data_IF_042204091339
#
_entry.id   IF_042204091339
#
_cell.length_a   1.000
_cell.length_b   1.000
_cell.length_c   1.000
_cell.angle_alpha   90.00
_cell.angle_beta   90.00
_cell.angle_gamma   90.00
#
_symmetry.space_group_name_H-M   'P 1'
#
loop_
_entity.id
_entity.type
_entity.pdbx_description
1 polymer ?
#
# COMPACT_ATOMS: atom_id res chain seq x y z
N UNK A 1 14.01 9.30 -25.49
CA UNK A 1 14.26 8.46 -24.71
C UNK A 1 13.38 9.63 -23.19
N UNK A 2 12.81 8.52 -22.36
CA UNK A 2 12.43 9.39 -21.11
C UNK A 2 13.91 9.99 -20.29
N UNK A 3 13.69 11.29 -19.93
CA UNK A 3 14.62 11.83 -18.95
C UNK A 3 14.90 10.48 -17.73
N UNK A 4 16.65 10.98 -17.39
CA UNK A 4 17.29 9.74 -16.32
C UNK A 4 16.08 9.96 -14.62
N UNK A 5 15.73 11.03 -14.31
CA UNK A 5 15.05 11.32 -13.53
C UNK A 5 13.62 10.87 -13.77
N UNK A 6 12.37 10.40 -14.39
CA UNK A 6 11.76 9.84 -14.88
C UNK A 6 12.00 8.44 -14.83
N UNK A 7 12.81 7.86 -15.07
CA UNK A 7 13.30 6.51 -14.84
C UNK A 7 13.49 5.93 -13.29
N UNK A 8 13.90 6.71 -12.71
CA UNK A 8 14.32 6.82 -11.34
C UNK A 8 12.74 6.76 -10.87
N UNK A 9 11.91 7.39 -10.97
CA UNK A 9 10.84 7.75 -10.46
C UNK A 9 9.58 6.59 -10.88
N UNK A 10 9.92 6.39 -12.03
CA UNK A 10 9.02 4.51 -12.39
C UNK A 10 9.63 3.41 -11.62
N UNK A 11 11.03 3.05 -11.04
CA UNK A 11 11.56 2.06 -10.30
C UNK A 11 11.30 2.22 -9.11
N UNK A 12 11.25 3.49 -8.44
CA UNK A 12 10.75 3.53 -7.41
C UNK A 12 9.20 3.55 -7.22
N UNK A 13 8.71 4.13 -7.58
CA UNK A 13 7.19 3.76 -8.00
C UNK A 13 6.46 2.50 -8.00
N UNK A 14 7.02 1.66 -8.77
CA UNK A 14 6.89 0.14 -9.51
C UNK A 14 7.29 -1.24 -8.03
N UNK A 15 8.72 -0.23 -7.14
CA UNK A 15 8.89 -1.30 -6.39
C UNK A 15 8.67 -0.62 -4.99
N UNK A 16 7.26 0.51 -4.79
CA UNK A 16 7.11 0.46 -3.44
C UNK A 16 5.74 -0.25 -3.82
N UNK A 17 4.97 0.59 -5.00
CA UNK A 17 3.94 -0.58 -5.45
C UNK A 17 3.72 -2.02 -5.17
N UNK A 18 5.46 -2.98 -5.41
CA UNK A 18 5.06 -4.28 -5.21
C UNK A 18 5.49 -4.66 -3.38
N UNK A 19 6.05 -3.81 -2.65
CA UNK A 19 6.00 -3.33 -1.38
C UNK A 19 4.64 -3.79 -0.93
N UNK A 20 4.17 -2.72 -1.38
CA UNK A 20 2.45 -3.11 -0.88
C UNK A 20 1.62 -4.02 -0.96
N UNK A 21 1.94 -4.47 -2.21
CA UNK A 21 1.10 -5.95 -2.84
C UNK A 21 1.83 -6.83 -1.87
N UNK A 22 2.77 -6.89 -1.57
CA UNK A 22 3.31 -8.12 -0.76
C UNK A 22 3.07 -7.54 0.79
N UNK A 23 2.88 -6.59 1.46
CA UNK A 23 2.25 -6.77 2.75
C UNK A 23 0.75 -6.57 2.16
N UNK A 24 -0.05 -6.12 1.15
CA UNK A 24 -1.59 -6.96 1.02
C UNK A 24 -1.66 -7.85 1.40
N UNK A 25 -0.53 -9.13 0.59
CA UNK A 25 -0.75 -10.35 0.28
C UNK A 25 -0.36 -11.01 1.80
N UNK A 26 0.93 -10.55 2.39
CA UNK A 26 1.34 -11.49 3.21
C UNK A 26 2.15 -10.54 4.51
N UNK A 27 0.73 -10.19 4.76
CA UNK A 27 0.96 -8.94 6.11
C UNK A 27 1.87 -9.89 7.37
N UNK A 28 2.29 -10.76 7.72
CA UNK A 28 3.51 -11.62 8.66
C UNK A 28 4.54 -11.16 7.95
N UNK A 29 5.23 -11.67 6.84
CA UNK A 29 6.30 -10.55 6.43
C UNK A 29 6.27 -9.16 6.19
N UNK A 30 5.53 -8.50 6.29
CA UNK A 30 5.08 -7.19 6.76
C UNK A 30 5.68 -6.98 8.48
N UNK A 31 4.96 -7.11 8.99
CA UNK A 31 5.37 -7.00 10.14
C UNK A 31 6.90 -7.10 10.61
N UNK A 32 7.48 -8.08 9.97
CA UNK A 32 9.02 -8.56 9.90
C UNK A 32 9.78 -7.41 9.48
N UNK A 33 9.53 -7.11 8.17
CA UNK A 33 10.11 -5.42 7.37
C UNK A 33 10.52 -4.27 7.79
N UNK A 34 9.14 -4.25 8.57
CA UNK A 34 8.86 -2.80 9.17
C UNK A 34 8.92 -2.90 10.45
N UNK A 35 9.20 -4.32 11.24
CA UNK A 35 9.81 -4.60 12.67
C UNK A 35 8.84 -3.61 13.36
N UNK A 36 7.33 -3.68 13.14
CA UNK A 36 6.29 -3.51 13.95
C UNK A 36 5.42 -5.08 14.53
N UNK A 37 5.20 -4.62 15.86
CA UNK A 37 4.60 -5.76 16.52
C UNK A 37 2.83 -5.38 16.57
N UNK A 38 1.95 -6.01 15.96
CA UNK A 38 0.18 -5.67 16.41
C UNK A 38 -0.01 -6.01 18.12
N UNK A 39 -1.18 -4.88 18.25
CA UNK A 39 -0.66 -4.28 19.85
C UNK A 39 -1.19 -4.90 20.63
N UNK A 40 0.04 -5.24 21.15
CA UNK A 40 0.34 -6.49 22.75
C UNK A 40 -0.63 -6.33 23.73
N UNK A 41 -1.05 -5.32 23.90
CA UNK A 41 -2.40 -5.31 24.86
C UNK A 41 -3.10 -6.47 24.94
N UNK A 42 -3.09 -7.75 25.46
CA UNK A 42 -4.34 -8.76 25.04
C UNK A 42 -5.84 -8.20 25.30
N UNK A 43 -5.75 -7.04 26.27
CA UNK A 43 -7.62 -6.75 25.95
C UNK A 43 -7.55 -6.19 24.69
N UNK A 44 -6.76 -5.81 24.31
CA UNK A 44 -7.28 -4.97 22.60
C UNK A 44 -6.05 -5.94 21.76
N UNK A 45 -5.78 -7.03 21.13
CA UNK A 45 -5.32 -7.70 20.23
C UNK A 45 -4.95 -6.98 19.15
N UNK A 46 -3.80 -6.71 18.46
CA UNK A 46 -3.98 -6.03 17.07
C UNK A 46 -4.11 -6.79 16.17
N UNK A 47 -4.36 -6.82 15.26
CA UNK A 47 -4.31 -7.79 14.24
C UNK A 47 -3.81 -7.16 12.64
N UNK A 48 -3.72 -7.61 12.00
CA UNK A 48 -3.10 -7.15 10.27
C UNK A 48 -3.40 -6.58 9.52
N UNK A 49 -4.75 -5.67 9.94
CA UNK A 49 -5.56 -5.04 9.91
C UNK A 49 -4.73 -3.55 9.19
N UNK A 50 -3.52 -2.94 10.29
CA UNK A 50 -3.07 -1.80 9.62
C UNK A 50 -1.98 -2.41 8.74
N UNK A 51 -1.06 -3.66 8.77
CA UNK A 51 -0.51 -4.24 7.45
C UNK A 51 -0.90 -4.12 6.38
N UNK A 52 -2.43 -4.43 6.05
CA UNK A 52 -2.90 -4.45 4.92
C UNK A 52 -3.45 -3.15 4.45
N UNK A 53 -3.92 -2.62 5.26
CA UNK A 53 -4.35 -1.27 5.10
C UNK A 53 -3.09 -0.01 4.65
N UNK A 54 -2.68 0.11 5.70
CA UNK A 54 -1.47 1.24 4.95
C UNK A 54 -0.06 0.84 4.45
N UNK A 55 0.46 -0.36 5.16
CA UNK A 55 2.09 -0.91 4.48
C UNK A 55 1.56 -1.28 2.96
N UNK A 56 0.09 -2.29 2.90
CA UNK A 56 -0.46 -3.18 1.96
C UNK A 56 -0.98 -2.07 1.07
N UNK A 57 -2.41 -1.93 0.90
CA UNK A 57 -3.22 -1.57 0.25
C UNK A 57 -2.86 0.35 -0.34
N UNK A 58 -2.80 1.06 0.52
CA UNK A 58 -2.50 2.49 0.49
C UNK A 58 -1.51 2.67 -0.53
N UNK A 59 -0.07 1.84 0.51
CA UNK A 59 1.15 1.99 -0.57
C UNK A 59 1.58 1.54 -1.80
N UNK A 60 0.22 0.16 -1.89
CA UNK A 60 0.76 -0.24 -3.39
C UNK A 60 -0.17 0.65 -4.34
N UNK A 61 -1.68 1.43 -4.08
CA UNK A 61 -2.54 1.95 -4.87
C UNK A 61 -2.08 3.49 -4.87
N UNK A 62 -1.34 4.12 -3.97
CA UNK A 62 -0.82 5.39 -4.03
C UNK A 62 0.20 5.45 -4.84
N UNK A 63 1.27 4.58 -5.22
CA UNK A 63 2.48 4.25 -5.82
C UNK A 63 2.04 3.45 -6.97
N UNK A 64 1.20 2.58 -7.74
CA UNK A 64 0.85 1.74 -8.85
C UNK A 64 0.06 3.28 -9.92
N UNK A 65 -0.95 3.86 -8.83
CA UNK A 65 -1.46 5.07 -9.76
C UNK A 65 -0.70 5.90 -10.08
N UNK A 66 0.09 6.75 -9.45
CA UNK A 66 1.26 7.51 -10.20
C UNK A 66 1.94 6.76 -11.07
N UNK A 67 2.30 5.55 -10.65
CA UNK A 67 3.22 5.08 -11.79
C UNK A 67 2.45 4.73 -12.98
N UNK A 68 1.43 4.44 -13.10
CA UNK A 68 0.29 4.03 -14.73
C UNK A 68 0.45 6.07 -15.50
N UNK A 69 0.24 6.47 -14.24
CA UNK A 69 0.26 7.80 -14.96
C UNK A 69 1.54 8.33 -15.61
N UNK A 70 2.54 7.86 -14.81
CA UNK A 70 4.09 8.11 -15.14
C UNK A 70 4.14 7.60 -16.78
N UNK A 71 3.60 6.33 -16.61
CA UNK A 71 3.99 5.70 -18.39
C UNK A 71 3.07 6.08 -19.36
N UNK A 72 1.88 7.20 -19.76
CA UNK A 72 1.25 7.58 -19.72
C UNK A 72 2.25 8.55 -21.32
N UNK A 73 2.31 8.05 -21.81
CA UNK A 73 3.27 8.74 -23.09
C UNK A 73 2.46 10.50 -23.71
N UNK A 74 1.00 9.73 -23.54
CA UNK A 74 0.57 10.94 -24.02
C UNK A 74 -0.36 12.03 -23.48
N UNK A 75 0.10 11.89 -22.17
CA UNK A 75 -0.26 12.99 -21.12
C UNK A 75 0.30 13.53 -20.73
N UNK A 76 -0.30 14.66 -20.92
CA UNK A 76 0.25 16.40 -20.57
C UNK A 76 0.98 16.02 -19.44
N UNK A 77 2.13 16.63 -18.98
CA UNK A 77 3.00 16.83 -18.04
C UNK A 77 2.08 17.45 -16.41
N UNK A 78 1.77 18.38 -16.97
CA UNK A 78 0.68 19.43 -16.20
C UNK A 78 0.08 18.40 -15.18
N UNK A 79 -0.83 17.27 -15.83
CA UNK A 79 -1.49 16.21 -15.23
C UNK A 79 -1.16 15.33 -14.40
N UNK A 80 0.37 15.08 -15.13
CA UNK A 80 1.48 14.25 -13.84
C UNK A 80 2.22 14.88 -12.87
N UNK A 81 1.76 15.83 -13.00
CA UNK A 81 2.05 16.59 -11.82
C UNK A 81 1.32 16.81 -10.56
N UNK A 82 -0.11 16.71 -11.02
CA UNK A 82 -1.54 16.26 -9.75
C UNK A 82 -1.79 15.41 -9.51
N UNK A 83 -1.61 15.22 -7.96
CA UNK A 83 -1.55 13.91 -7.09
C UNK A 83 -2.60 13.94 -6.48
N UNK A 84 -3.91 14.64 -6.95
CA UNK A 84 -4.83 14.28 -6.44
C UNK A 84 -5.68 13.01 -6.66
N UNK A 85 -5.49 12.47 -7.68
CA UNK A 85 -5.29 11.35 -8.24
C UNK A 85 -4.97 9.64 -7.64
N UNK A 86 -3.67 10.15 -7.56
CA UNK A 86 -2.58 8.99 -6.61
C UNK A 86 -3.40 8.74 -5.26
N UNK A 87 -3.64 9.82 -4.67
CA UNK A 87 -3.80 10.15 -2.86
C UNK A 87 -5.31 9.47 -2.95
N UNK A 88 -6.23 9.91 -3.51
CA UNK A 88 -7.62 9.27 -3.86
C UNK A 88 -7.51 7.44 -3.38
N UNK A 89 -6.76 7.61 -4.85
CA UNK A 89 -6.70 5.90 -4.90
C UNK A 89 -5.53 5.08 -3.37
N UNK A 90 -4.54 6.02 -2.88
CA UNK A 90 -4.70 5.47 -1.59
C UNK A 90 -5.15 4.99 -1.12
N UNK A 91 -6.68 6.52 -0.58
CA UNK A 91 -6.94 5.80 0.34
C UNK A 91 -8.13 4.89 -0.13
N UNK A 92 -8.66 4.76 -1.03
CA UNK A 92 -9.32 3.89 -1.57
C UNK A 92 -8.77 2.49 -1.81
N UNK A 93 -7.45 2.12 -1.29
CA UNK A 93 -6.24 0.91 -1.19
C UNK A 93 -6.27 1.15 0.80
N UNK A 94 -6.09 1.61 1.07
CA UNK A 94 -6.41 1.38 2.39
C UNK A 94 -7.46 1.11 2.93
N UNK A 95 -9.02 1.54 2.52
CA UNK A 95 -10.21 0.57 2.54
C UNK A 95 -10.59 -1.05 2.15
N UNK A 96 -9.54 -1.18 1.09
CA UNK A 96 -9.30 -2.30 0.31
C UNK A 96 -8.80 -3.25 1.61
N UNK A 97 -7.37 -2.74 1.77
CA UNK A 97 -6.70 -3.58 3.15
C UNK A 97 -7.15 -4.35 3.94
N UNK A 98 -7.98 -2.61 4.48
CA UNK A 98 -9.25 -3.21 6.32
C UNK A 98 -10.35 -4.22 5.86
N UNK A 99 -10.75 -4.05 4.49
CA UNK A 99 -11.68 -4.95 3.78
C UNK A 99 -10.88 -6.48 3.83
N UNK A 100 -10.30 -6.47 3.34
CA UNK A 100 -9.55 -7.94 3.03
C UNK A 100 -9.03 -8.30 4.73
N UNK A 101 -8.52 -7.83 5.28
CA UNK A 101 -8.43 -7.91 6.81
C UNK A 101 -9.43 -8.59 7.82
N UNK A 102 -10.89 -7.79 7.76
CA UNK A 102 -12.02 -8.34 8.18
C UNK A 102 -12.44 -9.46 7.09
N UNK A 103 -12.26 -10.09 6.25
CA UNK A 103 -12.75 -10.88 5.81
C UNK A 103 -11.43 -12.32 5.86
N UNK A 104 -10.38 -11.78 5.88
CA UNK A 104 -9.00 -13.16 5.61
C UNK A 104 -8.63 -13.22 6.94
N UNK A 105 -8.08 -12.21 7.64
CA UNK A 105 -7.68 -12.22 9.18
C UNK A 105 -8.43 -12.57 10.61
N UNK A 106 -9.60 -13.30 10.28
CA UNK A 106 -10.59 -13.08 11.18
C UNK A 106 -9.85 -13.85 13.12
N UNK A 107 -9.21 -14.82 12.97
CA UNK A 107 -8.22 -15.33 14.12
C UNK A 107 -7.89 -13.96 14.37
N UNK A 108 -6.83 -13.48 13.78
CA UNK A 108 -5.83 -12.82 14.53
C UNK A 108 -5.79 -11.25 14.43
N UNK A 109 -7.24 -11.25 13.82
CA UNK A 109 -7.98 -9.90 14.65
C UNK A 109 -9.06 -10.11 15.76
N UNK A 110 -9.30 -10.77 16.07
CA UNK A 110 -10.32 -11.12 16.96
C UNK A 110 -10.16 -12.46 18.06
N UNK A 111 -8.90 -12.66 18.16
CA UNK A 111 -8.28 -13.95 19.19
C UNK A 111 -7.97 -12.92 20.85
N UNK A 112 -8.49 -12.55 21.30
CA UNK A 112 -8.45 -12.38 22.68
C UNK A 112 -8.01 -13.65 23.09
N UNK A 113 -6.60 -14.03 23.31
CA UNK A 113 -5.49 -15.11 24.61
C UNK A 113 -5.58 -16.10 23.83
#
# INVERSE_FOLDING_TARGET
MPPIYDLIAIIALGFCAALGLGAMLAPKWATGVVRLVPNPDPDKPGGFSEFRATYGGLLLLIHLSALILMLQANLNVAYKIIAVFPIAMGWLGAGMGRFLSLVLDKKENRENG
#
